data_IF_117843179156
#
_entry.id   IF_117843179156
#
_cell.length_a   1.000
_cell.length_b   1.000
_cell.length_c   1.000
_cell.angle_alpha   90.00
_cell.angle_beta   90.00
_cell.angle_gamma   90.00
#
_symmetry.space_group_name_H-M   'P 1'
#
loop_
_entity.id
_entity.type
_entity.pdbx_description
1 polymer ?
#
# COMPACT_ATOMS: atom_id res chain seq x y z
N UNK A 1 19.16 0.62 -6.34
CA UNK A 1 18.23 -0.21 -7.60
C UNK A 1 19.45 -0.29 -8.22
N UNK A 2 20.86 0.63 -8.35
CA UNK A 2 21.63 -0.14 -9.07
C UNK A 2 22.57 -1.36 -8.62
N UNK A 3 22.59 -1.93 -7.60
CA UNK A 3 22.49 -2.92 -6.65
C UNK A 3 22.01 -4.11 -6.96
N UNK A 4 20.83 -3.75 -7.36
CA UNK A 4 19.78 -5.04 -7.70
C UNK A 4 20.11 -5.98 -9.07
N UNK A 5 21.17 -4.82 -9.62
CA UNK A 5 21.57 -5.82 -11.09
C UNK A 5 22.95 -6.75 -10.98
N UNK A 6 23.66 -6.00 -9.65
CA UNK A 6 25.05 -6.65 -10.11
C UNK A 6 25.46 -8.43 -8.94
N UNK A 7 23.78 -8.53 -8.59
CA UNK A 7 23.71 -9.93 -7.88
C UNK A 7 23.31 -11.20 -8.14
N UNK A 8 23.84 -11.28 -9.35
CA UNK A 8 23.92 -13.35 -10.62
C UNK A 8 23.60 -12.38 -11.77
N UNK A 9 25.49 -12.83 -12.12
CA UNK A 9 25.98 -12.23 -13.49
C UNK A 9 26.16 -10.83 -14.16
N UNK A 10 27.37 -10.95 -14.92
CA UNK A 10 27.93 -9.84 -15.52
C UNK A 10 26.96 -9.38 -16.34
N UNK A 11 25.84 -9.10 -16.41
CA UNK A 11 24.64 -8.44 -17.43
C UNK A 11 24.24 -7.30 -16.76
N UNK A 12 24.05 -6.16 -17.16
CA UNK A 12 23.28 -4.84 -16.66
C UNK A 12 21.65 -5.35 -16.48
N UNK A 13 21.19 -6.02 -15.36
CA UNK A 13 19.33 -5.95 -15.67
C UNK A 13 18.75 -4.18 -15.77
N UNK A 14 17.47 -4.41 -16.38
CA UNK A 14 16.58 -3.38 -16.16
C UNK A 14 16.37 -2.59 -14.99
N UNK A 15 16.39 -3.30 -13.88
CA UNK A 15 16.36 -2.73 -12.66
C UNK A 15 16.88 -1.53 -12.39
N UNK A 16 17.56 -0.87 -13.07
CA UNK A 16 18.06 0.38 -12.70
C UNK A 16 17.30 1.37 -13.49
N UNK A 17 16.18 1.01 -14.37
CA UNK A 17 15.49 2.33 -14.57
C UNK A 17 14.14 2.77 -13.59
N UNK A 18 13.40 1.58 -13.04
CA UNK A 18 12.70 1.96 -11.97
C UNK A 18 12.57 2.91 -11.11
N UNK A 19 14.25 2.79 -10.53
CA UNK A 19 14.40 3.66 -9.38
C UNK A 19 14.98 5.39 -9.47
N UNK A 20 15.30 5.40 -11.07
CA UNK A 20 15.62 6.81 -11.43
C UNK A 20 13.92 7.69 -11.83
N UNK A 21 12.58 6.80 -12.49
CA UNK A 21 11.66 7.19 -12.82
C UNK A 21 10.79 7.70 -11.46
N UNK A 22 11.09 7.23 -10.38
CA UNK A 22 10.48 7.84 -9.21
C UNK A 22 11.16 9.11 -8.59
N UNK A 23 12.78 8.76 -8.95
CA UNK A 23 13.36 9.96 -8.59
C UNK A 23 13.03 11.46 -9.39
N UNK A 24 13.38 10.76 -10.50
CA UNK A 24 12.37 11.59 -11.91
C UNK A 24 11.64 12.41 -11.60
N UNK A 25 10.46 11.65 -11.28
CA UNK A 25 8.74 12.33 -10.94
C UNK A 25 8.82 13.14 -9.90
N UNK A 26 9.75 12.37 -8.57
CA UNK A 26 9.86 13.43 -7.61
C UNK A 26 10.55 14.80 -7.99
N UNK A 27 11.31 14.76 -8.38
CA UNK A 27 11.89 16.64 -9.24
C UNK A 27 11.25 16.94 -9.82
N UNK A 28 10.13 16.34 -10.86
CA UNK A 28 9.54 16.89 -11.72
C UNK A 28 8.36 17.84 -11.02
N UNK A 29 8.05 17.12 -9.87
CA UNK A 29 6.52 17.44 -9.24
C UNK A 29 7.45 18.86 -8.12
N UNK A 30 8.78 18.48 -7.46
CA UNK A 30 8.99 19.38 -6.63
C UNK A 30 9.43 20.62 -6.92
N UNK A 31 9.71 20.92 -8.34
CA UNK A 31 9.85 22.21 -9.50
C UNK A 31 8.50 23.03 -9.94
N UNK A 32 7.56 21.78 -9.96
CA UNK A 32 6.08 22.67 -9.97
C UNK A 32 5.09 22.61 -8.86
N UNK A 33 5.53 22.16 -7.63
CA UNK A 33 4.37 22.74 -6.16
C UNK A 33 5.07 23.98 -6.03
N UNK A 34 4.04 25.18 -6.13
CA UNK A 34 4.05 26.40 -5.70
C UNK A 34 3.34 26.86 -4.32
N UNK A 35 2.87 26.21 -4.02
CA UNK A 35 1.37 26.40 -3.05
C UNK A 35 1.75 24.87 -1.90
N UNK A 36 1.39 25.23 -0.44
CA UNK A 36 1.16 24.67 0.63
C UNK A 36 0.46 23.29 0.66
N UNK A 37 -1.04 24.23 -0.08
CA UNK A 37 -2.39 22.88 -0.95
C UNK A 37 -1.55 22.14 -1.65
N UNK A 38 -1.08 22.06 -2.79
CA UNK A 38 -0.47 21.19 -3.37
C UNK A 38 0.56 20.75 -2.96
N UNK A 39 1.47 21.03 -1.96
CA UNK A 39 2.33 20.03 -1.32
C UNK A 39 1.75 18.76 -0.55
N UNK A 40 1.01 19.35 -0.12
CA UNK A 40 0.22 18.29 1.38
C UNK A 40 -0.99 17.36 0.56
N UNK A 41 -1.96 18.21 -0.36
CA UNK A 41 -2.99 17.56 -1.09
C UNK A 41 -3.54 17.27 -2.82
N UNK A 42 -1.56 18.01 -2.80
CA UNK A 42 -2.06 18.07 -4.93
C UNK A 42 -3.25 19.47 -5.17
N UNK A 43 -3.37 19.92 -4.38
CA UNK A 43 -4.21 20.99 -4.72
C UNK A 43 -5.48 20.97 -5.56
N UNK A 44 -5.87 19.71 -4.50
CA UNK A 44 -7.35 18.61 -4.96
C UNK A 44 -7.24 18.88 -6.70
N UNK A 45 -6.36 18.32 -7.44
CA UNK A 45 -6.37 18.56 -8.86
C UNK A 45 -6.07 17.05 -9.18
N UNK A 46 -6.25 16.06 -8.35
CA UNK A 46 -5.71 14.58 -8.99
C UNK A 46 -7.00 13.98 -9.60
N UNK A 47 -6.30 13.35 -11.46
CA UNK A 47 -7.60 12.79 -11.90
C UNK A 47 -8.27 11.45 -11.40
N UNK A 48 -9.04 10.64 -11.63
CA UNK A 48 -9.71 10.14 -11.21
C UNK A 48 -9.00 8.30 -11.09
N UNK A 49 -8.42 8.10 -12.39
CA UNK A 49 -7.34 7.27 -12.44
C UNK A 49 -6.07 6.98 -11.69
N UNK A 50 -5.39 8.27 -11.96
CA UNK A 50 -4.51 8.59 -10.86
C UNK A 50 -4.62 7.85 -9.19
N UNK A 51 -6.10 8.31 -9.06
CA UNK A 51 -6.56 8.62 -7.59
C UNK A 51 -6.52 7.10 -6.77
N UNK A 52 -7.50 6.34 -7.85
CA UNK A 52 -7.69 5.17 -8.15
C UNK A 52 -6.64 4.44 -7.95
N UNK A 53 -5.55 4.38 -8.52
CA UNK A 53 -4.48 3.34 -8.66
C UNK A 53 -3.60 3.73 -7.14
N UNK A 54 -3.31 4.91 -7.14
CA UNK A 54 -2.39 5.35 -6.26
C UNK A 54 -3.47 5.04 -4.62
N UNK A 55 -4.85 4.61 -4.50
CA UNK A 55 -5.35 4.96 -3.45
C UNK A 55 -5.28 3.28 -3.25
N UNK A 56 -5.15 2.47 -4.17
CA UNK A 56 -4.89 1.04 -4.09
C UNK A 56 -3.58 0.30 -4.23
N UNK A 57 -2.62 0.94 -4.63
CA UNK A 57 -0.90 0.72 -4.45
C UNK A 57 -0.99 1.53 -3.01
N UNK A 58 -0.56 2.09 -2.20
CA UNK A 58 -1.13 2.54 -0.99
C UNK A 58 -1.37 1.77 0.36
N UNK A 59 -2.63 1.05 -0.33
CA UNK A 59 -3.44 0.17 0.78
C UNK A 59 -3.02 -1.19 1.16
N UNK A 60 -2.78 -2.01 -0.27
CA UNK A 60 -2.59 -3.32 -0.12
C UNK A 60 -1.31 -3.67 0.61
N UNK A 61 -0.27 -2.75 0.11
CA UNK A 61 1.08 -3.06 1.11
C UNK A 61 1.93 -3.98 0.75
N UNK A 62 3.01 -4.65 1.52
CA UNK A 62 3.57 -6.05 1.12
C UNK A 62 3.26 -7.14 1.71
N UNK A 63 1.67 -6.81 2.09
CA UNK A 63 0.60 -7.60 2.39
C UNK A 63 -0.01 -8.34 1.48
N UNK A 64 -0.14 -7.63 0.48
CA UNK A 64 -0.78 -8.55 -0.73
C UNK A 64 0.15 -9.20 -1.82
N UNK A 65 1.11 -9.02 -1.84
CA UNK A 65 2.09 -10.02 -2.23
C UNK A 65 2.80 -11.11 -1.31
N UNK A 66 3.12 -11.13 0.20
CA UNK A 66 3.93 -11.45 0.88
C UNK A 66 2.65 -12.48 1.59
N UNK A 67 2.61 -11.32 2.51
CA UNK A 67 1.49 -12.32 3.73
C UNK A 67 0.31 -13.13 3.39
N UNK A 68 -0.71 -12.55 2.70
CA UNK A 68 -1.68 -13.42 2.44
C UNK A 68 -1.55 -14.35 1.63
N UNK A 69 -0.56 -14.68 0.26
CA UNK A 69 -0.45 -15.64 -0.39
C UNK A 69 0.60 -16.31 0.74
N UNK A 70 0.98 -16.63 1.99
CA UNK A 70 1.78 -17.26 2.74
C UNK A 70 0.79 -17.41 3.48
N UNK A 71 -0.14 -16.86 4.01
CA UNK A 71 -1.35 -17.38 4.86
C UNK A 71 -2.61 -18.57 4.13
N UNK A 72 -2.46 -18.21 2.84
CA UNK A 72 -3.11 -19.07 1.81
C UNK A 72 -2.66 -20.76 1.49
N UNK A 73 -0.97 -20.38 1.38
CA UNK A 73 -0.06 -21.34 1.55
C UNK A 73 -0.24 -22.57 2.65
N UNK A 74 -0.25 -21.50 3.84
CA UNK A 74 -0.34 -22.78 5.21
C UNK A 74 -1.68 -22.82 5.38
N UNK A 75 -2.87 -22.63 5.31
CA UNK A 75 -4.19 -22.60 5.83
C UNK A 75 -5.56 -22.58 4.70
N UNK A 76 -4.83 -22.62 3.42
CA UNK A 76 -6.07 -22.92 2.47
C UNK A 76 -6.74 -21.38 2.25
N UNK A 77 -8.04 -21.98 1.88
CA UNK A 77 -9.01 -20.61 2.07
C UNK A 77 -9.59 -20.09 3.15
N UNK A 78 -9.00 -20.13 4.59
CA UNK A 78 -9.57 -19.97 5.85
C UNK A 78 -9.46 -18.38 6.01
N UNK A 79 -8.36 -17.83 5.07
CA UNK A 79 -8.78 -16.07 4.71
C UNK A 79 -9.63 -15.96 4.24
N UNK A 80 -10.43 -16.64 3.61
CA UNK A 80 -11.58 -15.97 2.68
C UNK A 80 -12.71 -14.78 3.42
N UNK A 81 -13.07 -15.00 4.60
CA UNK A 81 -14.23 -13.39 5.24
C UNK A 81 -13.02 -12.64 5.17
N UNK A 82 -11.62 -12.67 4.96
CA UNK A 82 -10.81 -11.13 5.58
C UNK A 82 -11.06 -10.30 3.75
N UNK A 83 -10.97 -11.76 2.97
CA UNK A 83 -10.90 -11.04 1.86
C UNK A 83 -12.09 -10.31 1.34
N UNK A 84 -13.30 -11.02 1.39
CA UNK A 84 -14.46 -10.66 1.19
C UNK A 84 -15.21 -9.29 2.48
N UNK A 85 -14.47 -9.48 3.63
CA UNK A 85 -14.24 -8.28 4.00
C UNK A 85 -13.92 -6.81 3.17
N UNK A 86 -12.66 -6.98 2.97
CA UNK A 86 -12.04 -5.83 2.03
C UNK A 86 -12.23 -5.56 0.97
N UNK A 87 -13.27 -5.83 0.17
CA UNK A 87 -13.50 -6.00 -0.64
C UNK A 87 -15.51 -5.24 -0.30
N UNK A 88 -15.99 -5.49 0.19
CA UNK A 88 -17.17 -5.23 1.11
C UNK A 88 -16.65 -3.53 1.31
N UNK A 89 -15.34 -3.80 2.00
CA UNK A 89 -15.12 -2.26 3.25
C UNK A 89 -14.49 -0.90 2.15
N UNK A 90 -13.72 -1.91 0.88
CA UNK A 90 -13.84 -1.12 -0.32
C UNK A 90 -14.91 -0.39 -1.10
N UNK A 91 -15.44 -1.02 -1.31
CA UNK A 91 -16.63 -0.40 -2.12
C UNK A 91 -17.23 0.48 -1.01
N UNK A 92 -18.38 0.08 0.28
CA UNK A 92 -18.87 0.87 0.89
C UNK A 92 -17.85 2.33 1.31
N UNK A 93 -16.45 2.06 1.40
CA UNK A 93 -15.52 3.61 1.10
C UNK A 93 -15.56 4.13 0.43
N UNK A 94 -15.58 3.90 -0.97
CA UNK A 94 -15.60 4.46 -2.14
C UNK A 94 -17.09 4.92 -2.62
N UNK A 95 -18.02 3.98 -1.96
CA UNK A 95 -19.32 4.80 -2.94
C UNK A 95 -19.83 5.72 -1.35
N UNK A 96 -19.64 5.30 -0.01
CA UNK A 96 -20.27 6.26 0.69
C UNK A 96 -19.16 7.84 1.25
N UNK A 97 -18.16 7.07 1.70
CA UNK A 97 -16.72 8.05 2.35
C UNK A 97 -16.70 8.40 1.48
N UNK A 98 -16.05 8.17 0.40
CA UNK A 98 -15.37 9.19 -0.64
C UNK A 98 -15.96 10.50 -1.25
N UNK A 99 -17.44 10.31 -1.60
CA UNK A 99 -18.27 11.89 -1.95
C UNK A 99 -18.36 12.52 -0.82
N UNK A 100 -18.42 12.21 0.22
CA UNK A 100 -18.86 13.27 1.44
C UNK A 100 -17.59 13.98 2.14
N UNK A 101 -16.89 12.98 1.77
CA UNK A 101 -15.37 13.31 2.84
C UNK A 101 -14.71 14.46 1.73
N UNK A 102 -14.70 14.44 0.17
CA UNK A 102 -14.24 14.98 -0.92
C UNK A 102 -15.28 16.67 -0.48
N UNK A 103 -16.26 16.47 -0.29
CA UNK A 103 -17.01 17.71 -0.20
C UNK A 103 -16.94 18.18 1.04
N UNK A 104 -17.13 17.54 1.58
CA UNK A 104 -17.21 18.33 3.43
C UNK A 104 -15.43 18.70 3.94
N UNK A 105 -14.24 17.94 3.15
CA UNK A 105 -13.09 18.46 3.52
C UNK A 105 -13.25 20.00 2.48
N UNK A 106 -13.18 19.88 1.35
CA UNK A 106 -13.10 21.12 0.69
C UNK A 106 -14.24 22.49 1.49
N UNK A 107 -15.40 22.17 2.05
CA UNK A 107 -15.92 23.20 2.46
C UNK A 107 -15.32 23.55 3.46
N UNK A 108 -14.99 22.80 4.44
CA UNK A 108 -14.23 23.29 5.45
C UNK A 108 -12.90 23.33 5.35
N UNK A 109 -12.22 23.96 4.69
CA UNK A 109 -11.29 24.28 3.67
C UNK A 109 -9.69 23.24 5.04
N UNK A 110 -10.40 22.13 5.05
CA UNK A 110 -9.25 20.83 6.11
C UNK A 110 -8.64 20.53 4.57
N UNK A 111 -7.07 20.30 5.25
CA UNK A 111 -5.81 19.58 4.34
C UNK A 111 -5.44 18.51 4.95
N UNK A 112 -5.75 17.83 6.22
CA UNK A 112 -6.11 16.95 6.94
C UNK A 112 -7.10 16.27 7.41
N UNK A 113 -6.90 14.80 7.65
CA UNK A 113 -7.69 14.06 8.76
C UNK A 113 -8.62 15.26 10.10
N UNK A 114 -7.51 14.64 10.84
CA UNK A 114 -7.39 15.68 12.37
C UNK A 114 -8.22 17.09 12.17
N UNK A 115 -7.63 18.05 11.26
CA UNK A 115 -7.99 19.03 11.37
C UNK A 115 -9.80 19.46 10.54
N UNK A 116 -10.10 18.41 9.53
CA UNK A 116 -11.35 17.89 9.18
C UNK A 116 -12.41 17.29 10.23
N UNK A 117 -11.78 16.71 11.15
CA UNK A 117 -12.92 15.97 12.10
C UNK A 117 -12.56 17.56 13.46
N UNK A 118 -11.73 18.48 13.39
CA UNK A 118 -11.96 19.32 14.32
C UNK A 118 -12.55 20.31 14.53
N UNK A 119 -13.16 20.56 12.85
CA UNK A 119 -13.79 21.99 12.19
C UNK A 119 -15.25 21.43 12.65
N UNK A 120 -15.52 20.18 11.82
CA UNK A 120 -16.82 19.16 12.02
C UNK A 120 -17.57 18.97 13.12
N UNK A 121 -16.61 18.86 14.60
CA UNK A 121 -17.00 18.43 15.60
C UNK A 121 -16.86 20.12 16.62
N UNK A 122 -16.65 21.39 16.11
CA UNK A 122 -16.91 22.48 16.63
C UNK A 122 -15.87 22.27 17.89
N UNK A 123 -14.56 22.01 17.56
CA UNK A 123 -13.14 21.75 18.63
C UNK A 123 -12.55 22.86 19.00
N UNK A 124 -13.16 23.66 19.46
CA UNK A 124 -12.37 25.19 19.73
C UNK A 124 -11.41 24.84 20.84
N UNK A 125 -11.15 23.91 21.41
CA UNK A 125 -10.24 23.50 22.23
C UNK A 125 -8.86 22.72 21.57
N UNK A 126 -9.10 22.14 20.61
CA UNK A 126 -8.42 21.45 19.48
C UNK A 126 -8.29 20.06 20.52
N UNK A 127 -8.50 19.67 21.33
CA UNK A 127 -8.48 18.06 22.06
C UNK A 127 -8.74 17.22 21.13
N UNK A 128 -10.27 17.23 20.07
CA UNK A 128 -9.94 15.87 19.62
C UNK A 128 -9.27 16.36 18.26
N UNK A 129 -8.39 17.60 17.74
CA UNK A 129 -7.34 17.64 16.69
C UNK A 129 -6.12 16.95 17.15
N UNK A 130 -5.62 17.15 18.20
CA UNK A 130 -4.40 16.05 19.12
C UNK A 130 -4.72 15.39 19.09
N UNK A 131 -5.76 14.53 20.05
CA UNK A 131 -5.96 12.91 20.18
C UNK A 131 -6.00 12.09 18.69
N UNK A 132 -6.43 12.80 17.61
CA UNK A 132 -6.94 12.33 16.17
C UNK A 132 -5.19 12.27 15.87
N UNK A 133 -4.61 13.37 16.07
CA UNK A 133 -2.92 13.04 15.55
C UNK A 133 -2.21 12.60 16.08
N UNK A 134 -2.41 12.31 17.84
CA UNK A 134 -1.71 10.95 18.28
C UNK A 134 -1.73 9.93 17.47
N UNK A 135 -3.17 9.39 17.67
CA UNK A 135 -3.53 7.99 16.87
C UNK A 135 -2.82 8.19 15.67
N UNK A 136 -3.04 8.47 14.88
CA UNK A 136 -2.44 8.72 13.41
C UNK A 136 -0.97 8.37 13.77
N UNK A 137 -0.41 9.01 14.27
CA UNK A 137 1.46 8.83 14.54
C UNK A 137 1.31 7.73 15.01
N UNK A 138 0.75 7.11 16.30
CA UNK A 138 1.06 5.90 16.96
C UNK A 138 0.99 4.58 16.04
N UNK A 139 -0.28 4.67 14.81
CA UNK A 139 -0.59 3.58 14.31
C UNK A 139 0.21 3.54 13.40
N UNK A 140 0.67 4.71 12.65
CA UNK A 140 1.51 4.97 11.23
C UNK A 140 2.91 4.60 12.10
N UNK A 141 3.27 4.86 13.22
CA UNK A 141 4.44 4.05 13.38
C UNK A 141 5.20 2.59 13.06
N UNK A 142 3.89 1.89 13.82
CA UNK A 142 3.79 0.76 13.99
C UNK A 142 3.73 0.67 12.46
N UNK A 143 2.58 0.72 11.87
CA UNK A 143 2.59 -0.03 10.34
C UNK A 143 3.50 0.50 9.72
N UNK A 144 4.10 1.65 9.53
CA UNK A 144 5.29 1.72 8.99
C UNK A 144 7.11 0.85 9.49
N UNK A 145 6.98 0.70 10.34
CA UNK A 145 7.82 -0.53 10.60
C UNK A 145 7.54 -2.02 9.92
N UNK A 146 6.04 -2.45 10.34
CA UNK A 146 6.35 -4.12 9.63
C UNK A 146 6.10 -3.59 8.19
N UNK A 147 6.49 -2.04 7.21
CA UNK A 147 6.53 -2.25 6.05
C UNK A 147 8.26 -2.29 5.87
N UNK A 148 8.84 -1.96 6.43
CA UNK A 148 10.37 -2.07 6.80
C UNK A 148 10.75 -3.41 6.93
N UNK A 149 9.81 -4.01 7.57
CA UNK A 149 10.41 -5.46 8.20
C UNK A 149 10.62 -6.02 6.53
N UNK A 150 9.30 -6.20 5.77
CA UNK A 150 8.99 -6.67 4.74
C UNK A 150 9.80 -6.58 3.73
N UNK A 151 10.63 -5.08 3.82
CA UNK A 151 11.61 -4.44 3.19
C UNK A 151 13.10 -5.24 3.18
N UNK A 152 12.69 -5.74 4.61
CA UNK A 152 14.48 -6.38 5.12
C UNK A 152 14.60 -7.75 4.75
N UNK A 153 13.14 -8.45 4.69
CA UNK A 153 13.33 -9.70 4.35
C UNK A 153 13.64 -9.95 2.70
N UNK A 154 12.92 -8.42 1.80
CA UNK A 154 12.94 -9.22 0.45
C UNK A 154 14.21 -8.71 0.25
N UNK A 155 14.98 -7.07 0.78
CA UNK A 155 16.72 -7.35 0.50
C UNK A 155 17.49 -8.44 0.74
N UNK A 156 17.23 -8.91 2.32
CA UNK A 156 17.97 -10.06 2.08
C UNK A 156 17.88 -11.71 1.68
N UNK A 157 16.14 -11.68 1.08
CA UNK A 157 16.47 -13.02 0.00
C UNK A 157 16.65 -12.89 -1.25
N UNK A 158 16.78 -11.39 -2.08
CA UNK A 158 17.32 -11.31 -2.94
C UNK A 158 19.11 -10.91 -3.36
N UNK A 159 19.57 -10.24 -2.45
CA UNK A 159 20.99 -9.64 -2.53
C UNK A 159 21.38 -10.80 -1.62
N UNK A 160 21.12 -11.54 -0.45
CA UNK A 160 21.61 -12.13 0.35
C UNK A 160 22.59 -10.84 1.63
N UNK A 161 22.61 -10.07 1.40
CA UNK A 161 22.43 -8.89 2.25
C UNK A 161 21.91 -8.84 3.90
N UNK A 162 22.94 -8.64 4.59
CA UNK A 162 22.28 -8.92 6.51
C UNK A 162 20.83 -7.94 6.21
N UNK A 163 20.19 -8.22 7.17
CA UNK A 163 18.40 -8.07 7.05
C UNK A 163 18.26 -6.63 7.44
N UNK A 164 19.43 -6.07 8.78
CA UNK A 164 19.53 -4.72 9.49
C UNK A 164 19.84 -3.85 7.88
N UNK A 165 20.91 -3.64 7.40
CA UNK A 165 21.49 -3.44 5.64
C UNK A 165 19.95 -3.17 4.90
N UNK A 166 19.72 -4.24 4.97
CA UNK A 166 18.64 -4.06 3.86
C UNK A 166 17.26 -3.19 4.49
N UNK A 167 16.44 -3.24 5.43
CA UNK A 167 16.22 -2.31 6.25
C UNK A 167 16.19 -0.64 6.37
N UNK A 168 17.93 -0.87 6.48
CA UNK A 168 18.60 0.60 6.37
C UNK A 168 18.42 1.27 4.86
N UNK A 169 18.88 0.54 4.11
CA UNK A 169 19.00 0.96 2.36
C UNK A 169 17.47 1.36 2.14
N UNK A 170 16.68 0.42 2.77
CA UNK A 170 14.99 0.39 1.65
C UNK A 170 14.20 1.72 2.20
N UNK A 171 14.50 1.58 3.73
CA UNK A 171 13.87 3.18 4.43
C UNK A 171 14.55 4.36 3.87
N UNK A 172 15.55 4.29 4.19
CA UNK A 172 16.74 5.56 3.59
C UNK A 172 16.26 6.20 2.22
N UNK A 173 15.88 5.12 1.35
CA UNK A 173 15.83 5.46 -0.21
C UNK A 173 13.93 5.54 -0.32
N UNK A 174 13.54 5.19 0.64
CA UNK A 174 11.86 5.67 0.92
C UNK A 174 11.77 7.07 1.68
N UNK A 175 12.40 7.90 2.74
CA UNK A 175 12.23 9.15 3.51
C UNK A 175 13.03 9.47 2.06
N UNK A 176 14.23 9.60 1.40
CA UNK A 176 14.85 10.13 0.75
C UNK A 176 13.78 10.69 -0.78
N UNK A 177 13.18 9.67 -1.13
CA UNK A 177 12.23 9.92 -2.46
C UNK A 177 10.83 10.63 -1.81
N UNK A 178 10.35 10.33 -0.51
CA UNK A 178 9.39 10.92 -0.52
C UNK A 178 9.47 12.67 0.26
N UNK A 179 10.43 12.55 1.07
CA UNK A 179 10.77 14.41 0.91
C UNK A 179 10.89 14.94 -0.17
N UNK A 180 11.63 14.45 -1.02
CA UNK A 180 11.71 15.47 -2.51
C UNK A 180 10.48 16.03 -3.03
N UNK A 181 9.41 14.76 -3.10
CA UNK A 181 8.75 14.65 -3.78
C UNK A 181 7.03 15.13 -3.61
N UNK A 182 6.81 15.09 -2.10
CA UNK A 182 5.70 15.89 -1.63
C UNK A 182 3.94 14.82 -2.28
N UNK A 183 3.33 15.43 -2.14
CA UNK A 183 1.91 14.37 -2.62
C UNK A 183 1.82 14.01 -3.86
N UNK A 184 2.03 15.19 -4.49
CA UNK A 184 2.01 14.83 -6.39
C UNK A 184 2.63 13.73 -7.09
N UNK A 185 3.91 13.90 -6.22
CA UNK A 185 5.05 12.52 -6.53
C UNK A 185 4.46 11.37 -5.96
N UNK A 186 4.29 11.52 -4.59
CA UNK A 186 3.76 10.42 -4.10
C UNK A 186 2.59 9.38 -5.18
N UNK A 187 1.63 10.10 -5.13
CA UNK A 187 0.81 9.61 -6.01
C UNK A 187 0.80 8.79 -7.74
N UNK A 188 1.38 9.86 -7.98
CA UNK A 188 1.86 9.67 -9.65
C UNK A 188 2.73 8.41 -9.22
N UNK A 189 3.68 8.85 -8.19
CA UNK A 189 4.64 7.37 -8.26
C UNK A 189 3.84 5.99 -8.03
N UNK A 190 2.87 6.53 -7.05
CA UNK A 190 1.82 5.17 -6.37
C UNK A 190 1.13 4.76 -7.81
N UNK A 191 0.85 4.86 -8.76
CA UNK A 191 0.12 4.94 -9.44
C UNK A 191 0.75 4.15 -10.95
N UNK A 192 2.23 4.52 -10.95
CA UNK A 192 3.01 3.30 -12.06
C UNK A 192 3.50 2.19 -11.42
N UNK A 193 3.29 2.27 -9.77
CA UNK A 193 3.79 1.22 -8.40
C UNK A 193 2.37 0.13 -8.69
N UNK A 194 1.74 1.21 -8.71
CA UNK A 194 0.01 -0.11 -8.82
C UNK A 194 0.22 -0.95 -10.03
N UNK A 195 0.34 0.19 -11.40
CA UNK A 195 0.39 -0.73 -12.58
C UNK A 195 0.67 -2.25 -12.28
N UNK A 196 2.56 -1.89 -11.89
CA UNK A 196 3.27 -2.87 -11.77
C UNK A 196 3.33 -4.16 -10.79
N UNK A 197 2.20 -3.66 -9.70
CA UNK A 197 1.84 -4.53 -8.96
C UNK A 197 0.93 -5.53 -9.13
N UNK A 198 0.08 -4.77 -10.17
CA UNK A 198 -1.56 -5.57 -10.90
C UNK A 198 -0.78 -6.51 -12.00
N UNK A 199 0.30 -6.17 -12.60
CA UNK A 199 0.84 -7.27 -13.95
C UNK A 199 1.58 -8.25 -13.32
N UNK A 200 2.62 -8.16 -11.47
CA UNK A 200 3.06 -9.02 -11.18
C UNK A 200 1.82 -9.82 -10.50
N UNK A 201 1.27 -9.76 -9.87
CA UNK A 201 0.19 -10.50 -9.15
C UNK A 201 -0.36 -11.60 -10.33
N UNK A 202 -0.81 -11.02 -11.70
CA UNK A 202 -1.55 -11.77 -12.14
C UNK A 202 -0.98 -12.99 -13.23
N UNK A 203 0.11 -12.46 -13.59
CA UNK A 203 1.47 -13.35 -14.57
C UNK A 203 2.15 -14.02 -13.63
N UNK A 204 2.36 -13.95 -12.14
CA UNK A 204 3.25 -14.79 -11.58
C UNK A 204 2.19 -16.17 -10.96
N UNK A 205 1.09 -16.60 -10.18
CA UNK A 205 0.38 -17.28 -10.30
C UNK A 205 -0.10 -18.35 -11.69
N UNK A 206 -0.58 -17.36 -12.90
CA UNK A 206 -0.91 -17.85 -14.09
C UNK A 206 0.26 -18.70 -14.37
N UNK A 207 1.66 -18.03 -14.77
CA UNK A 207 2.50 -18.88 -14.97
C UNK A 207 2.90 -20.22 -14.12
N UNK A 208 2.58 -20.04 -12.84
CA UNK A 208 2.78 -21.10 -12.02
C UNK A 208 1.70 -22.27 -12.46
N UNK A 209 0.45 -21.78 -12.65
CA UNK A 209 -0.69 -22.92 -13.07
C UNK A 209 -0.12 -23.66 -13.82
N UNK A 210 0.67 -23.31 -15.41
CA UNK A 210 0.81 -23.51 -16.20
C UNK A 210 1.68 -24.89 -15.88
N UNK A 211 3.62 -24.42 -15.33
CA UNK A 211 4.42 -25.19 -14.79
C UNK A 211 3.96 -26.32 -14.16
N UNK A 212 2.82 -25.87 -13.52
CA UNK A 212 2.44 -27.34 -12.30
C UNK A 212 1.58 -28.24 -12.97
N UNK A 213 0.99 -28.00 -14.33
CA UNK A 213 0.31 -28.85 -15.03
C UNK A 213 -0.87 -28.71 -14.55
N UNK A 214 -1.50 -27.94 -14.20
CA UNK A 214 -3.42 -27.20 -14.42
C UNK A 214 -3.44 -27.75 -13.05
N UNK A 215 -5.30 -27.52 -12.97
CA UNK A 215 -6.07 -28.11 -11.73
C UNK A 215 -5.96 -29.36 -11.17
N UNK A 216 -5.18 -30.35 -11.68
CA UNK A 216 -5.08 -31.99 -11.28
C UNK A 216 -4.53 -32.00 -10.68
N UNK A 217 -2.99 -31.20 -11.00
CA UNK A 217 -1.70 -31.48 -10.22
C UNK A 217 -1.95 -30.55 -8.76
N UNK A 218 -2.86 -29.55 -8.66
CA UNK A 218 -3.28 -28.43 -7.81
C UNK A 218 -3.76 -29.23 -6.88
N UNK A 219 -4.57 -30.07 -6.97
CA UNK A 219 -5.90 -31.05 -5.71
C UNK A 219 -5.22 -31.94 -5.50
N UNK A 220 -4.06 -32.95 -6.37
CA UNK A 220 -3.17 -33.71 -5.99
C UNK A 220 -2.48 -33.13 -4.64
N UNK A 221 -1.78 -31.91 -4.90
CA UNK A 221 -0.54 -31.51 -3.78
C UNK A 221 -1.58 -31.13 -2.54
N UNK A 222 -2.87 -30.45 -2.99
CA UNK A 222 -3.68 -29.86 -1.98
C UNK A 222 -4.16 -30.83 -0.91
N UNK A 223 -3.99 -31.86 -1.42
CA UNK A 223 -4.97 -33.49 -0.82
C UNK A 223 -3.64 -33.98 0.26
N UNK A 224 -2.73 -33.80 -0.71
CA UNK A 224 -1.22 -34.37 0.40
C UNK A 224 -1.13 -33.68 1.00
N UNK A 225 -1.08 -32.45 1.14
CA UNK A 225 -1.05 -31.08 2.81
C UNK A 225 -2.39 -31.19 3.55
N UNK A 226 -3.51 -32.40 3.30
CA UNK A 226 -4.57 -31.86 3.65
C UNK A 226 -5.08 -30.19 3.47
N UNK A 227 -5.03 -29.96 2.39
CA UNK A 227 -5.92 -28.70 2.64
C UNK A 227 -6.71 -28.43 1.27
N UNK A 228 -7.36 -27.94 1.57
CA UNK A 228 -9.05 -28.05 1.06
C UNK A 228 -9.62 -26.89 0.73
N UNK A 229 -9.59 -26.55 -0.98
CA UNK A 229 -10.96 -25.37 -1.23
C UNK A 229 -12.73 -25.33 -0.99
N UNK A 230 -12.61 -26.00 -0.51
CA UNK A 230 -14.14 -26.59 0.07
C UNK A 230 -13.82 -26.25 1.81
N UNK A 231 -14.64 -24.81 1.95
CA UNK A 231 -14.72 -24.16 3.08
C UNK A 231 -15.22 -25.06 4.33
N UNK A 232 -16.27 -25.83 3.94
CA UNK A 232 -17.33 -26.55 4.24
C UNK A 232 -16.31 -27.98 5.08
N UNK A 233 -14.85 -28.35 4.98
CA UNK A 233 -14.33 -29.10 5.38
C UNK A 233 -13.61 -28.27 6.60
N UNK A 234 -13.92 -27.12 6.56
CA UNK A 234 -13.04 -26.31 8.08
C UNK A 234 -14.38 -25.84 9.31
N UNK A 235 -14.71 -26.37 10.14
CA UNK A 235 -15.81 -25.92 10.49
C UNK A 235 -15.52 -24.67 11.00
N UNK A 236 -14.33 -24.90 11.52
CA UNK A 236 -13.60 -23.83 12.82
C UNK A 236 -13.85 -22.09 11.64
N UNK A 237 -13.23 -22.47 10.61
CA UNK A 237 -13.78 -20.74 9.34
C UNK A 237 -14.93 -20.80 9.22
N UNK A 238 -16.05 -21.54 9.56
CA UNK A 238 -17.36 -21.17 9.52
C UNK A 238 -18.24 -20.80 11.33
N UNK A 239 -17.46 -20.37 11.47
CA UNK A 239 -17.37 -20.18 13.00
C UNK A 239 -17.78 -18.72 13.02
N UNK A 240 -19.06 -18.33 14.12
CA UNK A 240 -19.34 -16.92 13.80
C UNK A 240 -18.13 -15.69 14.23
N UNK A 241 -17.23 -16.22 15.44
CA UNK A 241 -16.45 -15.21 15.72
C UNK A 241 -15.28 -15.23 14.56
N UNK A 242 -15.35 -16.11 13.83
CA UNK A 242 -13.83 -15.70 12.64
C UNK A 242 -14.46 -15.20 11.64
N UNK A 243 -16.09 -15.76 11.54
CA UNK A 243 -16.37 -14.61 10.17
C UNK A 243 -16.69 -13.06 10.68
N UNK A 244 -16.94 -12.84 11.78
CA UNK A 244 -17.11 -11.61 12.19
C UNK A 244 -15.88 -10.33 11.93
N UNK A 245 -14.56 -11.49 12.43
CA UNK A 245 -13.41 -11.00 12.85
C UNK A 245 -12.88 -10.66 11.54
N UNK A 246 -12.97 -11.74 10.36
CA UNK A 246 -12.50 -11.80 8.89
C UNK A 246 -13.49 -10.10 8.40
N UNK A 247 -14.31 -10.20 8.56
CA UNK A 247 -15.78 -9.02 8.11
C UNK A 247 -15.07 -7.93 8.49
N UNK A 248 -15.00 -7.75 9.30
CA UNK A 248 -13.98 -6.73 10.29
C UNK A 248 -13.03 -5.49 9.78
N UNK A 249 -12.55 -6.69 9.04
CA UNK A 249 -10.91 -5.77 8.21
C UNK A 249 -11.39 -5.29 7.22
N UNK A 250 -12.62 -5.25 6.80
CA UNK A 250 -13.16 -4.22 5.94
C UNK A 250 -13.89 -3.20 6.64
N UNK A 251 -13.51 -2.58 8.04
CA UNK A 251 -14.14 -1.30 8.93
C UNK A 251 -12.79 -0.88 9.18
N UNK A 252 -11.46 -1.54 8.64
CA UNK A 252 -10.41 -0.32 8.81
C UNK A 252 -10.09 0.71 7.87
N UNK A 253 -10.83 0.29 6.53
CA UNK A 253 -10.86 0.90 5.28
C UNK A 253 -11.08 2.69 5.92
N UNK A 254 -12.11 2.35 6.47
CA UNK A 254 -13.10 4.26 6.97
C UNK A 254 -12.33 5.06 7.85
N UNK A 255 -10.82 4.67 8.45
CA UNK A 255 -10.23 5.28 9.44
C UNK A 255 -8.68 5.19 8.64
N UNK A 256 -8.59 4.69 7.68
CA UNK A 256 -7.35 4.97 7.08
C UNK A 256 -6.31 6.20 6.34
N UNK A 257 -5.71 6.77 6.92
CA UNK A 257 -5.92 8.44 6.43
C UNK A 257 -5.12 8.46 5.55
N UNK A 258 -4.39 7.63 5.17
CA UNK A 258 -3.36 7.57 3.63
C UNK A 258 -3.93 6.90 2.55
N UNK A 259 -4.87 6.24 2.72
CA UNK A 259 -5.93 5.96 1.87
C UNK A 259 -7.09 7.58 1.72
N UNK A 260 -7.67 7.62 2.50
CA UNK A 260 -9.02 8.48 2.54
C UNK A 260 -8.38 9.80 2.25
N UNK A 261 -6.80 10.37 2.29
CA UNK A 261 -6.70 11.94 1.98
C UNK A 261 -6.64 11.75 0.80
N UNK A 262 -6.52 10.53 -0.39
CA UNK A 262 -6.83 10.31 -1.73
C UNK A 262 -8.43 10.96 -2.57
N UNK A 263 -9.30 10.52 -1.58
CA UNK A 263 -10.54 11.26 -1.78
C UNK A 263 -10.73 12.19 -1.65
N UNK A 264 -9.90 13.69 -0.32
CA UNK A 264 -10.04 14.71 -0.53
C UNK A 264 -9.04 15.43 -1.78
N UNK A 265 -8.43 14.80 -1.99
CA UNK A 265 -7.24 15.17 -3.34
C UNK A 265 -7.94 15.35 -5.22
N UNK A 266 -9.18 14.08 -5.20
CA UNK A 266 -9.82 14.37 -6.37
C UNK A 266 -10.13 15.32 -6.72
N UNK A 267 -10.26 15.43 -8.48
CA UNK A 267 -10.83 17.10 -9.22
C UNK A 267 -11.90 16.46 -8.90
N UNK A 268 -12.60 16.04 -9.04
CA UNK A 268 -14.04 16.05 -9.12
C UNK A 268 -14.91 14.84 -7.99
N UNK A 269 -16.07 15.29 -7.80
CA UNK A 269 -17.11 14.47 -7.21
C UNK A 269 -17.63 13.79 -8.17
N UNK A 270 -18.12 14.08 -8.70
CA UNK A 270 -18.81 13.42 -10.29
C UNK A 270 -18.08 12.39 -11.01
N UNK A 271 -16.52 12.54 -10.72
CA UNK A 271 -15.51 11.48 -11.26
C UNK A 271 -15.17 10.55 -10.16
N UNK A 272 -15.59 10.32 -9.04
CA UNK A 272 -15.47 9.16 -8.11
C UNK A 272 -16.21 7.75 -8.27
N UNK A 273 -17.42 7.75 -9.14
CA UNK A 273 -18.21 6.44 -9.69
C UNK A 273 -17.16 5.65 -10.34
N UNK A 274 -16.31 6.67 -11.60
CA UNK A 274 -15.16 6.07 -12.24
C UNK A 274 -14.18 5.59 -11.26
N UNK A 275 -13.14 6.01 -10.29
CA UNK A 275 -12.61 5.81 -9.63
C UNK A 275 -12.66 4.66 -8.90
N UNK A 276 -14.08 4.74 -8.41
CA UNK A 276 -14.39 3.31 -8.03
C UNK A 276 -14.28 1.83 -8.49
N UNK A 277 -14.85 2.35 -9.97
CA UNK A 277 -14.97 1.17 -10.46
C UNK A 277 -13.55 0.75 -10.71
N UNK A 278 -12.36 1.33 -11.23
CA UNK A 278 -11.05 0.64 -11.04
C UNK A 278 -10.82 0.32 -10.09
N UNK A 279 -10.96 0.86 -8.79
CA UNK A 279 -10.43 0.63 -7.46
C UNK A 279 -10.80 -0.58 -7.38
N UNK A 280 -12.44 -0.65 -7.65
CA UNK A 280 -13.03 -2.55 -7.61
C UNK A 280 -12.11 -3.20 -8.17
N UNK A 281 -12.62 -3.17 -9.57
CA UNK A 281 -11.62 -4.02 -10.56
C UNK A 281 -10.46 -4.33 -10.44
N UNK A 282 -9.33 -3.37 -9.84
CA UNK A 282 -8.24 -4.19 -8.97
C UNK A 282 -7.78 -4.75 -7.76
N UNK A 283 -8.44 -4.43 -6.69
CA UNK A 283 -8.81 -4.79 -5.91
C UNK A 283 -9.56 -6.13 -5.68
N UNK A 284 -10.36 -6.95 -6.80
CA UNK A 284 -11.37 -8.10 -6.79
C UNK A 284 -9.76 -8.93 -7.14
N UNK A 285 -9.54 -8.57 -8.49
CA UNK A 285 -8.48 -9.42 -9.15
C UNK A 285 -7.04 -9.44 -8.62
N UNK A 286 -6.60 -8.37 -7.45
CA UNK A 286 -5.51 -8.72 -6.70
C UNK A 286 -5.55 -9.76 -5.66
N UNK A 287 -6.62 -9.66 -4.89
CA UNK A 287 -7.20 -10.64 -4.16
C UNK A 287 -7.16 -11.88 -4.13
N UNK A 288 -7.96 -11.74 -5.46
CA UNK A 288 -7.74 -13.32 -6.37
C UNK A 288 -6.79 -13.70 -6.47
N UNK A 289 -5.92 -12.76 -7.23
CA UNK A 289 -4.67 -13.84 -7.79
C UNK A 289 -3.93 -13.97 -6.71
N UNK A 290 -3.36 -13.03 -5.53
CA UNK A 290 -2.80 -13.21 -4.21
C UNK A 290 -3.50 -14.61 -4.08
N UNK A 291 -4.88 -15.11 -3.65
CA UNK A 291 -4.92 -16.48 -3.27
C UNK A 291 -4.70 -17.55 -4.29
N UNK A 292 -4.47 -17.28 -5.68
CA UNK A 292 -4.23 -18.18 -6.39
C UNK A 292 -2.35 -18.50 -6.41
N UNK A 293 -1.63 -17.40 -5.67
CA UNK A 293 -0.50 -17.66 -5.91
C UNK A 293 0.13 -18.64 -4.50
N UNK A 294 -1.18 -18.41 -3.09
CA UNK A 294 -0.48 -19.11 -2.81
C UNK A 294 -0.97 -20.88 -2.41
N UNK A 295 -2.38 -21.17 -3.36
CA UNK A 295 -2.74 -22.21 -3.97
C UNK A 295 -1.99 -22.69 -5.03
N UNK A 296 -1.33 -22.05 -5.68
CA UNK A 296 -0.35 -22.96 -7.36
C UNK A 296 1.14 -22.91 -6.24
N UNK A 297 1.16 -22.20 -5.13
CA UNK A 297 2.22 -22.40 -4.25
C UNK A 297 2.57 -23.26 -3.74
N UNK A 298 1.70 -24.24 -3.05
CA UNK A 298 1.66 -25.78 -2.15
C UNK A 298 1.58 -26.46 -3.12
N UNK A 299 1.32 -26.21 -4.80
CA UNK A 299 2.03 -27.21 -5.52
C UNK A 299 3.52 -27.56 -6.36
N UNK A 300 3.63 -25.88 -6.21
CA UNK A 300 5.36 -26.21 -6.72
C UNK A 300 6.09 -25.99 -5.24
N UNK A 301 5.74 -25.88 -4.73
CA UNK A 301 6.55 -26.16 -3.41
C UNK A 301 6.05 -27.33 -1.94
N UNK A 302 7.17 -28.19 -1.32
CA UNK A 302 6.64 -29.05 -0.68
C UNK A 302 6.78 -28.81 0.46
N UNK A 303 7.96 -28.27 0.89
CA UNK A 303 8.12 -27.37 1.85
C UNK A 303 8.81 -25.77 2.32
N UNK A 304 8.42 -25.07 2.49
CA UNK A 304 8.82 -23.58 2.78
C UNK A 304 9.39 -22.67 3.98
N UNK A 305 10.26 -22.73 4.16
CA UNK A 305 10.78 -22.35 5.50
C UNK A 305 10.40 -20.99 6.15
N UNK A 306 9.90 -19.92 5.23
CA UNK A 306 9.10 -18.81 5.27
C UNK A 306 8.03 -18.71 4.75
N UNK A 307 6.83 -19.47 4.57
CA UNK A 307 5.79 -18.99 3.77
C UNK A 307 5.42 -17.81 3.32
N UNK A 308 5.71 -16.36 4.07
CA UNK A 308 6.05 -15.26 3.69
C UNK A 308 6.77 -15.01 2.10
N UNK A 309 7.79 -15.60 2.09
CA UNK A 309 8.12 -15.87 0.87
C UNK A 309 8.15 -16.15 -0.43
N UNK A 310 6.84 -16.97 -0.26
CA UNK A 310 6.69 -18.01 -1.50
C UNK A 310 6.23 -17.16 -2.70
N UNK A 311 6.13 -16.14 -2.90
CA UNK A 311 5.55 -15.09 -3.89
C UNK A 311 7.20 -15.00 -4.72
N UNK A 312 8.05 -14.97 -3.37
CA UNK A 312 9.32 -14.71 -4.01
C UNK A 312 10.11 -15.91 -4.31
N UNK A 313 10.21 -16.72 -3.98
CA UNK A 313 10.48 -18.34 -4.46
C UNK A 313 9.70 -18.70 -5.78
N UNK A 314 8.34 -17.90 -5.99
CA UNK A 314 7.58 -18.56 -7.10
C UNK A 314 8.65 -18.13 -8.17
N UNK A 315 8.75 -16.31 -8.48
CA UNK A 315 9.62 -15.52 -9.27
C UNK A 315 10.69 -15.84 -9.59
N UNK A 316 11.56 -16.46 -8.54
CA UNK A 316 13.09 -16.80 -8.20
C UNK A 316 13.06 -18.18 -9.42
N UNK A 317 12.20 -19.52 -9.25
CA UNK A 317 11.62 -20.74 -9.92
C UNK A 317 11.18 -20.74 -11.38
N UNK A 318 10.40 -19.39 -11.65
CA UNK A 318 9.38 -19.91 -12.92
C UNK A 318 10.43 -18.69 -13.93
N UNK A 319 10.66 -17.58 -13.70
CA UNK A 319 11.33 -16.64 -14.21
C UNK A 319 12.55 -16.54 -14.33
N UNK A 320 13.16 -16.13 -16.20
CA UNK A 320 14.83 -15.65 -16.38
C UNK A 320 15.04 -14.47 -15.21
N UNK A 321 16.08 -13.83 -14.82
CA UNK A 321 16.73 -13.20 -14.21
C UNK A 321 16.31 -11.33 -14.76
N UNK A 322 15.95 -11.37 -16.08
CA UNK A 322 15.38 -10.49 -16.36
C UNK A 322 13.61 -9.97 -15.71
N UNK A 323 13.10 -10.68 -15.88
CA UNK A 323 11.68 -10.92 -16.10
C UNK A 323 12.07 -11.00 -14.53
N UNK A 324 12.45 -11.70 -13.68
CA UNK A 324 12.59 -12.09 -12.50
C UNK A 324 12.62 -10.31 -11.35
N UNK A 325 13.68 -10.07 -12.37
CA UNK A 325 13.74 -8.69 -11.69
C UNK A 325 12.70 -7.52 -11.46
N UNK A 326 12.17 -8.03 -12.75
CA UNK A 326 10.95 -6.81 -12.83
C UNK A 326 9.57 -7.22 -11.91
N UNK A 327 9.75 -8.40 -11.56
CA UNK A 327 8.73 -8.97 -10.67
C UNK A 327 8.94 -8.83 -8.71
N UNK A 328 10.26 -8.64 -8.97
CA UNK A 328 10.81 -8.57 -7.85
C UNK A 328 10.58 -6.98 -7.44
N UNK A 329 10.68 -6.01 -8.47
CA UNK A 329 10.65 -5.07 -8.00
C UNK A 329 9.10 -4.38 -8.16
N UNK A 330 7.98 -5.07 -8.62
CA UNK A 330 6.52 -5.11 -8.02
C UNK A 330 6.40 -5.30 -6.26
N UNK A 331 7.35 -6.20 -6.13
CA UNK A 331 7.21 -6.50 -4.55
C UNK A 331 7.91 -5.03 -3.81
N UNK A 332 8.22 -4.57 -4.35
CA UNK A 332 8.97 -3.44 -3.65
C UNK A 332 8.63 -2.05 -3.98
N UNK A 333 7.50 -2.29 -4.66
CA UNK A 333 6.89 -0.92 -5.18
C UNK A 333 5.43 -1.37 -4.24
N UNK A 334 5.08 -2.24 -3.51
CA UNK A 334 3.99 -2.59 -2.81
C UNK A 334 4.23 -1.96 -1.65
N UNK A 335 6.10 -2.16 -1.29
CA UNK A 335 5.93 -1.77 -0.11
C UNK A 335 6.30 -0.59 0.29
N UNK A 336 6.72 0.19 -0.81
CA UNK A 336 7.49 1.63 -1.09
C UNK A 336 6.34 2.76 -0.67
N UNK A 337 5.49 1.97 -1.91
CA UNK A 337 3.73 3.11 -2.37
C UNK A 337 3.33 3.48 -0.85
N UNK A 338 2.81 1.71 0.13
CA UNK A 338 2.17 2.02 1.62
C UNK A 338 2.96 2.78 2.77
N UNK A 339 4.58 2.61 2.60
CA UNK A 339 5.33 3.36 3.60
C UNK A 339 5.20 5.18 3.54
N UNK A 340 5.45 5.28 1.78
CA UNK A 340 5.52 7.02 1.70
C UNK A 340 4.42 7.56 1.54
N UNK A 341 3.32 7.04 1.33
CA UNK A 341 1.90 7.55 2.31
C UNK A 341 1.80 7.68 3.13
N UNK A 342 2.40 6.66 4.03
CA UNK A 342 2.14 6.64 5.66
C UNK A 342 2.93 7.84 6.30
N UNK A 343 4.43 7.90 6.03
CA UNK A 343 5.28 8.84 6.05
C UNK A 343 4.79 10.36 5.51
N UNK A 344 4.17 10.35 4.37
CA UNK A 344 3.78 11.71 4.20
C UNK A 344 2.61 12.22 5.32
N UNK A 345 1.43 11.59 5.36
CA UNK A 345 0.36 11.52 6.07
C UNK A 345 1.01 11.95 7.63
N UNK A 346 2.07 11.28 8.42
CA UNK A 346 2.42 11.08 9.74
C UNK A 346 2.91 12.77 9.64
N UNK A 347 4.14 13.01 8.35
CA UNK A 347 4.32 14.43 8.17
C UNK A 347 3.85 15.33 8.57
N UNK A 348 2.70 15.55 7.77
CA UNK A 348 1.85 16.65 7.47
C UNK A 348 0.96 16.71 8.90
N UNK A 349 0.64 15.41 9.74
CA UNK A 349 -0.13 15.64 11.07
C UNK A 349 0.92 15.91 11.96
N UNK A 350 1.98 15.79 11.79
CA UNK A 350 2.93 15.81 12.78
C UNK A 350 3.26 18.16 12.49
N UNK A 351 3.33 18.54 11.28
CA UNK A 351 3.61 19.64 11.28
C UNK A 351 2.07 20.56 11.56
N UNK A 352 0.86 20.10 10.66
CA UNK A 352 -0.39 20.83 10.53
C UNK A 352 -1.09 21.00 11.74
N UNK A 353 -1.22 19.93 12.33
CA UNK A 353 -2.14 19.51 13.40
C UNK A 353 -1.57 19.53 14.85
N UNK A 354 -0.02 19.33 14.71
CA UNK A 354 0.80 19.44 16.22
C UNK A 354 1.36 20.36 16.39
N UNK A 355 2.15 21.00 15.52
CA UNK A 355 3.52 21.90 15.69
C UNK A 355 2.62 23.43 15.68
N UNK A 356 1.81 23.38 14.89
CA UNK A 356 0.80 24.77 14.14
C UNK A 356 0.02 24.99 15.08
N UNK A 357 -0.58 24.07 15.83
CA UNK A 357 -1.52 24.63 17.07
C UNK A 357 -0.71 24.39 18.01
N UNK A 358 0.82 23.82 18.94
CA UNK A 358 1.07 24.35 19.66
C UNK A 358 1.98 25.99 19.56
N UNK A 359 1.89 25.95 18.32
CA UNK A 359 2.55 27.55 18.08
C UNK A 359 1.71 28.47 18.24
N UNK A 360 0.95 28.05 17.62
CA UNK A 360 -0.37 29.02 17.40
C UNK A 360 -0.99 29.42 19.18
N UNK A 361 -0.83 28.56 19.82
CA UNK A 361 -1.36 29.45 21.37
C UNK A 361 -0.37 29.93 21.69
N UNK A 362 0.90 29.70 21.33
CA UNK A 362 2.32 31.05 21.84
C UNK A 362 2.45 32.30 21.25
N UNK A 363 1.83 32.14 20.36
CA UNK A 363 2.07 32.92 19.43
C UNK A 363 1.12 34.10 18.22
N UNK A 364 -0.11 35.05 18.58
CA UNK A 364 -0.98 35.46 18.32
C UNK A 364 -0.15 36.47 17.57
N UNK A 365 0.77 36.71 16.83
CA UNK A 365 1.45 37.54 16.14
C UNK A 365 2.51 37.27 15.44
N UNK A 366 2.91 35.57 14.44
CA UNK A 366 3.24 35.08 13.80
C UNK A 366 2.16 34.74 12.66
N UNK A 367 2.60 35.85 11.83
CA UNK A 367 1.74 35.73 10.66
C UNK A 367 2.07 35.36 9.69
N UNK A 368 3.06 35.25 9.68
CA UNK A 368 4.34 35.31 8.07
C UNK A 368 5.24 33.86 8.73
N UNK A 369 5.15 33.22 8.78
CA UNK A 369 6.90 32.60 8.79
C UNK A 369 6.64 32.36 7.38
N UNK A 370 7.83 32.67 6.88
CA UNK A 370 8.35 31.72 5.53
C UNK A 370 8.05 30.63 5.16
N UNK A 371 8.32 30.31 3.84
CA UNK A 371 8.62 29.03 3.47
C UNK A 371 10.04 28.40 3.75
N UNK A 372 10.59 28.52 5.13
CA UNK A 372 11.65 28.17 5.45
C UNK A 372 11.76 26.61 5.14
N UNK A 373 10.73 25.71 5.54
CA UNK A 373 10.60 24.40 5.01
C UNK A 373 9.55 23.67 3.66
N UNK A 374 9.98 24.19 2.57
CA UNK A 374 10.41 23.97 1.22
C UNK A 374 11.10 22.40 1.04
N UNK A 375 11.03 21.98 2.67
CA UNK A 375 11.76 20.55 2.64
C UNK A 375 11.67 19.61 3.75
#
# INVERSE_FOLDING_TARGET
YIWLAKAGTSQEAPASKSGSSSLAIGVYFYVKTDTHEEYILGGRGVGYWVTAMSAQASDMSGWLLLGLPGAVYLSGLKQVWVIIGLIIGTYINWKIVAPRLRMQTEEHEALTIPTFISKKSNDTKGYVKTFSAIVILFFFTIYSASGLVSNGKLFESLLGIDYKLGVLVGGGTIIFYTFLGGYLAGVWTDFFQGILMFFAIIIVPVAAYFVVGGSSAIDVAMTQKHISLNLLKYPEALSVPVIISGLGWGLGYFGQPHIIVKFMSIKSVNELWKARLIAMVWVIISLVCSIAIGITGIALFKNVQDPEKIFIYMIGKLFNPWVAGILYAAILSAIMSTISAQLLVASNTLTEDFYKYMSSQKCYQCHQLPIVFKV
#
